data_IF_039385326096
#
_entry.id   IF_039385326096
#
_cell.length_a   1.000
_cell.length_b   1.000
_cell.length_c   1.000
_cell.angle_alpha   90.00
_cell.angle_beta   90.00
_cell.angle_gamma   90.00
#
_symmetry.space_group_name_H-M   'P 1'
#
loop_
_entity.id
_entity.type
_entity.pdbx_description
1 polymer ?
#
# COMPACT_ATOMS: atom_id res chain seq x y z
N UNK A 1 3.53 4.01 -13.31
CA UNK A 1 5.40 3.48 -13.28
C UNK A 1 5.36 3.45 -11.81
N UNK A 2 6.46 2.60 -11.18
CA UNK A 2 6.42 2.43 -9.81
C UNK A 2 7.21 3.63 -9.63
N UNK A 3 6.84 4.25 -8.41
CA UNK A 3 7.67 5.97 -7.96
C UNK A 3 8.45 5.47 -5.95
N UNK A 4 8.45 4.10 -5.82
CA UNK A 4 9.49 4.03 -4.85
C UNK A 4 11.32 3.78 -4.80
N UNK A 5 11.45 3.61 -6.16
CA UNK A 5 13.01 4.16 -6.22
C UNK A 5 14.09 5.00 -5.38
N UNK A 6 12.86 6.30 -4.73
CA UNK A 6 13.50 7.72 -4.66
C UNK A 6 13.36 7.33 -3.53
N UNK A 7 12.50 6.58 -2.62
CA UNK A 7 12.09 6.98 -0.89
C UNK A 7 12.92 6.68 -0.13
N UNK A 8 13.59 6.83 1.02
CA UNK A 8 14.23 7.26 1.79
C UNK A 8 14.35 5.85 2.69
N UNK A 9 13.11 5.04 2.60
CA UNK A 9 12.90 3.62 3.15
C UNK A 9 13.72 3.06 2.36
N UNK A 10 14.47 1.88 2.86
CA UNK A 10 14.87 0.92 2.31
C UNK A 10 13.81 -0.70 2.18
N UNK A 11 12.94 -0.48 3.02
CA UNK A 11 11.70 -1.18 2.79
C UNK A 11 10.83 -0.68 1.62
N UNK A 12 10.43 0.51 1.37
CA UNK A 12 9.90 0.78 0.10
C UNK A 12 10.92 0.72 -0.74
N UNK A 13 12.21 0.63 -1.05
CA UNK A 13 13.07 0.73 -2.04
C UNK A 13 13.34 -0.95 -2.69
N UNK A 14 12.52 -1.99 -1.82
CA UNK A 14 12.99 -3.03 -1.52
C UNK A 14 11.57 -3.24 -2.98
N UNK A 15 10.37 -2.87 -2.68
CA UNK A 15 9.43 -2.47 -3.73
C UNK A 15 9.38 -2.03 -5.12
N UNK A 16 10.39 -1.10 -5.32
CA UNK A 16 10.82 -0.39 -6.62
C UNK A 16 10.74 -1.20 -7.66
N UNK A 17 11.04 -2.40 -7.53
CA UNK A 17 11.07 -3.38 -8.85
C UNK A 17 10.17 -4.41 -9.24
N UNK A 18 9.03 -3.87 -8.00
CA UNK A 18 7.57 -4.93 -8.47
C UNK A 18 6.86 -4.50 -9.61
N UNK A 19 6.43 -5.47 -10.11
CA UNK A 19 5.56 -5.41 -11.48
C UNK A 19 4.08 -4.07 -10.89
N UNK A 20 3.82 -4.15 -9.68
CA UNK A 20 3.29 -3.22 -9.27
C UNK A 20 3.58 -2.05 -9.30
N UNK A 21 2.72 -0.87 -9.68
CA UNK A 21 2.99 0.36 -9.98
C UNK A 21 3.06 0.99 -8.21
N UNK A 22 3.54 0.78 -7.89
CA UNK A 22 3.33 1.83 -5.75
C UNK A 22 4.07 2.85 -6.14
N UNK A 23 3.07 3.42 -5.36
CA UNK A 23 3.24 5.00 -5.31
C UNK A 23 3.60 5.24 -3.74
N UNK A 24 4.27 5.78 -2.98
CA UNK A 24 4.39 6.50 -1.67
C UNK A 24 2.98 7.07 -0.95
N UNK A 25 2.82 6.86 0.07
CA UNK A 25 1.89 7.68 0.43
C UNK A 25 2.19 9.11 0.61
N UNK A 26 1.09 10.14 -0.41
CA UNK A 26 1.18 11.27 -0.45
C UNK A 26 0.27 11.88 -1.86
N UNK A 27 0.03 13.49 -1.84
CA UNK A 27 -0.82 14.02 -2.64
C UNK A 27 -0.65 13.56 -3.92
N UNK A 28 0.45 13.08 -4.60
CA UNK A 28 0.41 12.44 -5.95
C UNK A 28 -0.76 11.48 -6.23
N UNK A 29 -0.78 10.18 -5.25
CA UNK A 29 -1.42 9.18 -5.24
C UNK A 29 -2.81 9.41 -4.86
N UNK A 30 -3.02 10.35 -3.83
CA UNK A 30 -3.92 10.89 -3.24
C UNK A 30 -5.31 11.69 -4.52
N UNK A 31 -4.44 12.27 -5.37
CA UNK A 31 -5.13 13.18 -6.27
C UNK A 31 -4.93 12.72 -7.43
N UNK A 32 -4.41 11.31 -7.85
CA UNK A 32 -4.46 10.37 -8.92
C UNK A 32 -5.49 9.71 -8.53
N UNK A 33 -5.93 9.12 -7.25
CA UNK A 33 -6.97 8.27 -7.29
C UNK A 33 -8.37 9.23 -7.29
N UNK A 34 -8.54 10.52 -6.85
CA UNK A 34 -9.62 11.06 -7.01
C UNK A 34 -9.57 11.49 -9.13
N UNK A 35 -8.79 12.17 -9.21
CA UNK A 35 -8.61 12.26 -10.95
C UNK A 35 -8.90 10.84 -11.93
N UNK A 36 -8.45 9.95 -11.22
CA UNK A 36 -8.79 8.58 -12.51
C UNK A 36 -10.42 8.07 -12.06
N UNK A 37 -11.28 8.15 -10.83
CA UNK A 37 -12.58 7.63 -10.29
C UNK A 37 -11.80 6.23 -9.64
N UNK A 38 -10.53 6.28 -9.05
CA UNK A 38 -10.02 4.50 -8.86
C UNK A 38 -9.78 4.31 -7.18
N UNK A 39 -10.56 3.23 -6.56
CA UNK A 39 -10.11 3.15 -5.18
C UNK A 39 -8.62 2.87 -4.86
N UNK A 40 -8.36 3.28 -3.91
CA UNK A 40 -7.02 3.34 -3.66
C UNK A 40 -6.41 1.97 -2.76
N UNK A 41 -5.18 0.95 -2.94
CA UNK A 41 -5.12 -0.31 -2.60
C UNK A 41 -3.68 0.20 -1.50
N UNK A 42 -3.92 0.07 -0.45
CA UNK A 42 -3.37 0.45 0.55
C UNK A 42 -3.11 -0.80 1.50
N UNK A 43 -1.23 -0.32 0.95
CA UNK A 43 -0.50 -1.95 1.86
C UNK A 43 0.77 -1.24 2.39
N UNK A 44 0.32 -1.08 3.83
CA UNK A 44 1.09 -0.95 4.86
C UNK A 44 2.07 -2.16 5.77
N UNK A 45 3.61 -1.95 5.72
CA UNK A 45 4.11 -3.02 5.93
C UNK A 45 5.53 -2.14 6.61
N UNK A 46 6.64 -3.45 6.94
CA UNK A 46 7.85 -2.76 7.85
C UNK A 46 8.66 -3.99 7.20
N UNK A 47 10.47 -3.85 7.27
CA UNK A 47 11.07 -4.29 6.90
C UNK A 47 11.53 -5.67 7.60
N UNK A 48 11.26 -6.20 8.67
CA UNK A 48 11.21 -6.91 9.78
C UNK A 48 10.12 -8.00 9.59
N UNK A 49 8.85 -7.61 8.98
CA UNK A 49 7.52 -7.95 8.71
C UNK A 49 7.81 -9.85 7.94
N UNK A 50 7.57 -10.84 8.40
CA UNK A 50 7.82 -11.96 8.09
C UNK A 50 6.48 -11.91 6.87
N UNK A 51 5.18 -11.83 7.10
CA UNK A 51 4.12 -12.01 6.17
C UNK A 51 4.22 -10.86 5.33
N UNK A 52 5.23 -9.79 5.45
CA UNK A 52 5.16 -8.60 4.50
C UNK A 52 5.94 -9.36 3.10
N UNK A 53 6.93 -9.94 3.56
CA UNK A 53 8.01 -10.49 2.52
C UNK A 53 7.18 -11.40 2.16
N UNK A 54 6.06 -12.52 2.19
CA UNK A 54 5.72 -13.55 2.15
C UNK A 54 4.95 -13.14 0.84
N UNK A 55 3.74 -12.22 1.20
CA UNK A 55 2.64 -11.44 0.33
C UNK A 55 3.64 -10.34 -0.46
N UNK A 56 4.68 -10.35 -0.96
CA UNK A 56 5.68 -9.39 -1.74
C UNK A 56 5.80 -10.51 -2.76
N UNK A 57 6.58 -11.60 -2.38
CA UNK A 57 6.65 -12.78 -3.50
C UNK A 57 5.78 -13.94 -4.07
N UNK A 58 5.05 -13.83 -3.06
CA UNK A 58 3.88 -14.47 -3.85
C UNK A 58 2.52 -13.82 -4.56
N UNK A 59 2.81 -12.40 -4.18
CA UNK A 59 1.77 -11.59 -4.88
C UNK A 59 1.97 -10.13 -5.99
N UNK A 60 2.93 -9.29 -4.99
CA UNK A 60 3.75 -8.42 -5.69
C UNK A 60 4.47 -8.84 -6.85
N UNK A 61 5.24 -9.63 -7.18
CA UNK A 61 6.15 -9.80 -7.82
C UNK A 61 5.87 -10.68 -8.90
N UNK A 62 4.46 -11.11 -8.74
CA UNK A 62 3.52 -12.05 -9.39
C UNK A 62 2.50 -10.63 -11.10
N UNK A 63 3.32 -11.00 -12.12
CA UNK A 63 2.73 -10.01 -12.99
C UNK A 63 1.68 -10.24 -13.40
N UNK A 64 0.73 -11.45 -13.22
CA UNK A 64 -0.84 -11.36 -13.71
C UNK A 64 -1.38 -10.92 -12.73
N UNK A 65 -1.25 -10.83 -11.42
CA UNK A 65 -1.56 -10.17 -10.06
C UNK A 65 -1.63 -8.53 -10.16
N UNK A 66 -0.17 -8.25 -10.58
CA UNK A 66 0.34 -6.83 -10.60
C UNK A 66 -0.71 -6.42 -11.78
N UNK A 67 -0.91 -6.91 -12.71
CA UNK A 67 -1.65 -6.26 -14.19
C UNK A 67 -3.00 -6.06 -13.57
N UNK A 68 -3.53 -6.83 -12.82
CA UNK A 68 -4.83 -6.93 -12.07
C UNK A 68 -4.84 -5.77 -10.89
N UNK A 69 -3.59 -5.27 -10.21
CA UNK A 69 -3.76 -4.80 -9.64
C UNK A 69 -3.39 -2.75 -10.36
N UNK A 70 -2.72 -2.96 -11.10
CA UNK A 70 -2.96 -1.78 -11.41
C UNK A 70 -3.64 -1.35 -12.67
N UNK A 71 -4.77 -2.09 -13.00
CA UNK A 71 -5.65 -1.59 -14.45
C UNK A 71 -6.39 -0.99 -12.96
N UNK A 72 -6.80 -1.30 -11.78
CA UNK A 72 -7.98 -1.38 -11.15
C UNK A 72 -7.91 -0.48 -9.89
N UNK A 73 -6.50 -0.22 -9.45
CA UNK A 73 -6.62 0.75 -8.29
C UNK A 73 -5.24 1.32 -8.45
N UNK A 74 -5.01 2.75 -7.71
CA UNK A 74 -3.93 3.30 -7.24
C UNK A 74 -4.04 2.49 -6.18
N UNK A 75 -2.35 1.99 -6.65
CA UNK A 75 -1.31 1.21 -5.38
C UNK A 75 -0.44 2.08 -4.67
N UNK A 76 -1.05 2.14 -3.13
CA UNK A 76 -0.27 2.89 -2.30
C UNK A 76 0.41 2.00 -1.55
N UNK A 77 1.98 2.01 -1.16
CA UNK A 77 2.96 1.34 -0.45
C UNK A 77 3.27 2.25 0.45
N UNK A 78 3.17 2.01 2.09
CA UNK A 78 3.38 2.40 3.25
C UNK A 78 4.57 2.03 4.17
N UNK A 79 5.53 1.96 4.24
CA UNK A 79 6.45 1.76 5.61
C UNK A 79 5.93 2.47 6.78
N UNK A 80 5.13 1.70 7.75
CA UNK A 80 5.23 2.31 9.19
C UNK A 80 5.97 2.64 9.92
N UNK A 81 7.31 2.32 9.93
CA UNK A 81 8.31 3.16 10.57
C UNK A 81 9.04 4.14 10.29
N UNK A 82 8.22 4.94 9.17
CA UNK A 82 8.33 6.32 8.58
C UNK A 82 7.02 6.91 8.99
N UNK A 83 6.28 5.87 8.54
CA UNK A 83 4.56 6.87 8.90
C UNK A 83 3.92 5.89 10.06
N UNK A 84 4.07 6.11 11.35
CA UNK A 84 3.44 5.22 12.17
C UNK A 84 1.79 6.01 12.70
N UNK A 85 1.99 7.17 11.80
CA UNK A 85 0.50 7.86 12.38
C UNK A 85 -0.31 7.26 11.71
N UNK A 86 -0.07 7.18 10.12
CA UNK A 86 -0.84 6.15 8.76
C UNK A 86 -1.11 4.96 9.51
N UNK A 87 -0.12 4.29 9.96
CA UNK A 87 -0.12 2.87 10.26
C UNK A 87 -1.42 2.69 11.55
N UNK A 88 -1.09 4.17 12.40
CA UNK A 88 -2.25 3.26 13.36
C UNK A 88 -3.66 4.08 13.03
N UNK A 89 -3.78 4.85 12.43
CA UNK A 89 -4.99 5.39 11.69
C UNK A 89 -5.65 3.81 10.92
N UNK A 90 -5.05 3.26 9.86
CA UNK A 90 -5.86 2.18 9.05
C UNK A 90 -5.81 0.61 9.77
N UNK A 91 -4.81 0.57 11.25
CA UNK A 91 -5.29 -0.53 11.99
C UNK A 91 -6.59 -0.39 12.90
N UNK A 92 -6.38 0.83 13.27
CA UNK A 92 -7.81 1.51 14.35
C UNK A 92 -9.18 1.38 13.38
N UNK A 93 -9.03 1.63 11.83
CA UNK A 93 -10.50 1.08 11.17
C UNK A 93 -10.18 0.14 10.90
N UNK A 94 -9.80 -0.75 10.66
CA UNK A 94 -9.35 -2.39 10.40
C UNK A 94 -10.23 -2.68 11.79
N UNK A 95 -10.10 -2.64 12.38
CA UNK A 95 -10.24 -3.15 14.22
C UNK A 95 -11.67 -2.63 14.24
N UNK A 96 -12.26 -1.29 14.03
CA UNK A 96 -13.54 -0.61 13.85
C UNK A 96 -14.24 -1.52 13.01
N UNK A 97 -14.34 -1.85 11.61
CA UNK A 97 -14.82 -2.33 10.39
C UNK A 97 -14.82 -4.15 11.13
N UNK A 98 -13.73 -4.19 11.50
CA UNK A 98 -13.95 -6.35 11.70
C UNK A 98 -14.62 -6.36 12.82
N UNK A 99 -14.49 -6.26 13.91
CA UNK A 99 -14.16 -6.41 15.57
C UNK A 99 -13.01 -7.11 15.92
N UNK A 100 -12.05 -6.90 15.21
CA UNK A 100 -10.39 -7.71 14.98
C UNK A 100 -9.16 -7.07 15.37
N UNK A 101 -8.45 -7.29 16.34
CA UNK A 101 -7.23 -6.92 15.93
C UNK A 101 -6.55 -6.30 14.54
N UNK A 102 -6.20 -5.91 14.45
CA UNK A 102 -5.16 -5.66 13.04
C UNK A 102 -3.80 -6.64 13.11
N UNK A 103 -3.10 -6.47 11.88
CA UNK A 103 -1.78 -7.01 11.65
C UNK A 103 -0.97 -6.45 10.74
N UNK A 104 0.15 -7.14 10.04
CA UNK A 104 1.08 -6.87 8.77
C UNK A 104 1.15 -8.29 8.45
N UNK A 105 1.22 -7.99 6.80
CA UNK A 105 0.90 -6.61 6.30
C UNK A 105 -0.64 -5.91 5.67
N UNK A 106 -0.50 -5.13 6.87
CA UNK A 106 -2.10 -4.48 6.89
C UNK A 106 -2.54 -3.65 5.07
N UNK A 107 -3.77 -4.50 4.45
CA UNK A 107 -4.37 -4.23 2.92
C UNK A 107 -5.98 -3.72 2.88
N UNK A 108 -5.82 -2.61 2.64
CA UNK A 108 -7.07 -2.04 2.53
C UNK A 108 -7.45 -1.06 1.65
N UNK A 109 -8.75 -1.33 0.90
CA UNK A 109 -9.33 -0.51 -0.26
C UNK A 109 -9.97 0.69 0.08
N UNK A 110 -9.58 1.86 -0.38
CA UNK A 110 -9.96 3.18 0.29
C UNK A 110 -10.55 4.13 -0.63
N UNK A 111 -11.86 4.37 -0.57
CA UNK A 111 -12.75 5.22 -1.36
C UNK A 111 -11.90 6.67 -1.64
N UNK A 112 -12.14 6.78 -3.20
CA UNK A 112 -11.11 7.67 -3.97
C UNK A 112 -11.05 9.50 -3.18
N UNK A 113 -12.41 9.72 -2.93
CA UNK A 113 -12.48 11.13 -2.07
C UNK A 113 -12.60 11.05 -0.51
N UNK A 114 -13.02 9.81 -0.23
CA UNK A 114 -13.25 9.82 1.75
C UNK A 114 -11.93 8.91 1.96
N UNK A 115 -10.83 8.98 1.94
CA UNK A 115 -9.94 7.97 2.40
C UNK A 115 -9.12 8.76 4.21
N UNK A 116 -9.56 10.35 4.20
CA UNK A 116 -8.55 10.75 5.59
C UNK A 116 -9.72 10.67 6.60
#
# INVERSE_FOLDING_TARGET
MNQLENEPSLYLQQHSTNPVQWYPWGDEALERAVDEDKPILLSIGYSSCHWCHVMAHESFEDEVTASVMNENFINVKVDREERPDIDQIYQLAHQLLTQRSGGWPLTMFLDPENHL
#
